data_IF_319204501462
#
_entry.id   IF_319204501462
#
_cell.length_a   1.000
_cell.length_b   1.000
_cell.length_c   1.000
_cell.angle_alpha   90.00
_cell.angle_beta   90.00
_cell.angle_gamma   90.00
#
_symmetry.space_group_name_H-M   'P 1'
#
loop_
_entity.id
_entity.type
_entity.pdbx_description
1 polymer ?
#
# COMPACT_ATOMS: atom_id res chain seq x y z
N UNK A 1 -1.12 15.27 -13.36
CA UNK A 1 -2.23 15.31 -13.53
C UNK A 1 -2.72 16.39 -14.50
N UNK A 2 -3.58 15.97 -15.70
CA UNK A 2 -4.23 16.98 -16.87
C UNK A 2 -5.49 16.75 -16.58
N UNK A 3 -6.21 17.56 -15.66
CA UNK A 3 -7.52 17.28 -15.58
C UNK A 3 -8.23 17.44 -16.46
N UNK A 4 -8.29 17.74 -17.71
CA UNK A 4 -8.58 17.85 -19.07
C UNK A 4 -8.71 15.91 -19.27
N UNK A 5 -7.69 15.43 -19.45
CA UNK A 5 -7.44 13.62 -19.72
C UNK A 5 -8.45 12.83 -19.10
N UNK A 6 -8.35 12.96 -17.44
CA UNK A 6 -9.60 12.57 -16.83
C UNK A 6 -10.72 12.54 -16.84
N UNK A 7 -11.15 13.73 -17.60
CA UNK A 7 -12.83 14.29 -17.22
C UNK A 7 -12.97 13.27 -18.87
N UNK A 8 -11.77 13.27 -19.72
CA UNK A 8 -12.12 12.94 -21.24
C UNK A 8 -12.22 11.90 -21.12
N UNK A 9 -11.51 11.17 -20.21
CA UNK A 9 -11.23 9.35 -20.46
C UNK A 9 -12.60 8.80 -19.24
N UNK A 10 -12.86 9.52 -18.63
CA UNK A 10 -14.14 8.60 -17.90
C UNK A 10 -15.54 9.62 -18.26
N UNK A 11 -15.36 9.98 -19.26
CA UNK A 11 -17.12 10.19 -20.04
C UNK A 11 -17.71 9.11 -20.83
N UNK A 12 -18.97 8.72 -20.76
CA UNK A 12 -19.77 8.15 -21.09
C UNK A 12 -19.33 7.20 -22.98
N UNK A 13 -18.89 8.45 -23.53
CA UNK A 13 -18.26 7.91 -25.02
C UNK A 13 -16.68 8.11 -24.93
N UNK A 14 -15.72 7.93 -23.90
CA UNK A 14 -14.48 8.16 -23.86
C UNK A 14 -13.81 7.42 -25.40
N UNK A 15 -14.78 6.01 -26.01
CA UNK A 15 -13.82 5.25 -26.65
C UNK A 15 -14.28 5.68 -28.11
N UNK A 16 -15.47 6.37 -27.90
CA UNK A 16 -16.23 6.29 -29.63
C UNK A 16 -17.16 7.62 -29.41
N UNK A 17 -16.00 9.09 -29.76
CA UNK A 17 -16.60 10.56 -29.38
C UNK A 17 -17.61 10.75 -30.77
N UNK A 18 -18.67 11.33 -31.15
CA UNK A 18 -19.10 11.65 -31.61
C UNK A 18 -19.11 12.98 -32.64
N UNK A 19 -19.90 13.65 -33.52
CA UNK A 19 -19.90 15.07 -33.71
C UNK A 19 -21.02 15.69 -33.14
N UNK A 20 -22.32 14.89 -32.35
CA UNK A 20 -23.21 15.50 -32.02
C UNK A 20 -22.98 15.90 -30.56
N UNK A 21 -22.72 15.02 -29.93
CA UNK A 21 -22.52 14.71 -28.15
C UNK A 21 -20.86 14.84 -28.02
N UNK A 22 -20.01 14.72 -29.27
CA UNK A 22 -18.24 14.34 -28.67
C UNK A 22 -17.96 12.98 -27.65
N UNK A 23 -17.77 13.56 -26.67
CA UNK A 23 -16.89 12.38 -25.18
C UNK A 23 -18.42 11.59 -24.56
N UNK A 24 -19.54 12.44 -25.19
CA UNK A 24 -21.13 12.30 -24.27
C UNK A 24 -20.98 13.04 -22.47
N UNK A 25 -21.64 12.12 -21.75
CA UNK A 25 -21.74 12.95 -20.30
C UNK A 25 -20.55 12.99 -19.75
N UNK A 26 -20.43 14.25 -19.19
CA UNK A 26 -18.74 14.07 -17.88
C UNK A 26 -19.34 13.15 -16.72
N UNK A 27 -18.37 12.20 -16.15
CA UNK A 27 -18.31 11.88 -15.08
C UNK A 27 -17.77 12.22 -13.95
N UNK A 28 -18.30 13.46 -13.06
CA UNK A 28 -17.27 14.01 -12.16
C UNK A 28 -17.03 13.19 -11.10
N UNK A 29 -17.64 12.39 -10.70
CA UNK A 29 -16.96 11.29 -9.66
C UNK A 29 -15.62 10.57 -10.17
N UNK A 30 -16.29 10.14 -11.23
CA UNK A 30 -14.99 9.13 -11.96
C UNK A 30 -13.93 9.79 -12.18
N UNK A 31 -14.04 10.84 -12.97
CA UNK A 31 -12.71 12.00 -12.66
C UNK A 31 -11.90 12.55 -11.56
N UNK A 32 -12.29 12.52 -10.30
CA UNK A 32 -11.61 12.81 -9.41
C UNK A 32 -11.11 11.45 -9.45
N UNK A 33 -11.50 10.19 -9.29
CA UNK A 33 -10.61 9.21 -8.93
C UNK A 33 -9.83 7.92 -9.81
N UNK A 34 -9.87 9.21 -11.46
CA UNK A 34 -9.12 8.59 -12.47
C UNK A 34 -7.52 8.30 -12.01
N UNK A 35 -7.01 8.66 -11.36
CA UNK A 35 -5.40 8.10 -11.03
C UNK A 35 -5.22 7.32 -10.12
N UNK A 36 -6.71 7.06 -9.62
CA UNK A 36 -6.33 5.84 -8.47
C UNK A 36 -6.44 4.83 -9.63
N UNK A 37 -7.45 4.44 -10.45
CA UNK A 37 -7.86 3.18 -11.24
C UNK A 37 -6.41 3.04 -12.47
N UNK A 38 -5.80 4.07 -12.95
CA UNK A 38 -4.93 4.50 -13.90
C UNK A 38 -3.60 3.33 -13.54
N UNK A 39 -3.42 2.76 -12.30
CA UNK A 39 -2.47 1.94 -11.42
C UNK A 39 -3.18 0.65 -11.42
N UNK A 40 -4.18 -0.08 -12.88
CA UNK A 40 -4.27 -0.85 -13.36
C UNK A 40 -3.00 -1.50 -14.60
N UNK A 41 -1.89 -2.46 -13.76
CA UNK A 41 -0.83 -2.96 -14.69
C UNK A 41 -1.30 -4.34 -14.87
N UNK A 42 -1.89 -5.05 -16.39
CA UNK A 42 -2.61 -5.88 -16.84
C UNK A 42 -2.59 -7.54 -16.09
N UNK A 43 -2.56 -7.52 -14.78
CA UNK A 43 -2.73 -9.30 -14.02
C UNK A 43 -3.79 -9.57 -13.68
N UNK A 44 -5.11 -9.64 -14.30
CA UNK A 44 -5.83 -10.30 -13.69
C UNK A 44 -5.82 -11.46 -13.02
N UNK A 45 -5.65 -11.79 -11.82
CA UNK A 45 -6.33 -13.11 -11.15
C UNK A 45 -5.34 -13.32 -10.19
N UNK A 46 -5.00 -12.39 -9.07
CA UNK A 46 -4.31 -12.68 -7.68
C UNK A 46 -3.95 -11.26 -7.40
N UNK A 47 -3.95 -11.20 -5.99
CA UNK A 47 -3.67 -9.68 -5.42
C UNK A 47 -1.86 -10.46 -5.09
N UNK A 48 -1.54 -9.63 -6.56
CA UNK A 48 0.08 -9.61 -5.98
C UNK A 48 0.26 -8.11 -5.22
N UNK A 49 -0.64 -7.64 -4.72
CA UNK A 49 -0.74 -6.03 -3.92
C UNK A 49 -0.35 -6.34 -2.41
N UNK A 50 0.89 -6.43 -1.99
CA UNK A 50 0.97 -6.08 -0.32
C UNK A 50 0.72 -4.50 -0.48
N UNK A 51 -0.52 -4.79 1.23
CA UNK A 51 -0.51 -3.34 1.59
C UNK A 51 -0.69 -3.16 2.90
N UNK A 52 0.19 -2.78 3.39
CA UNK A 52 0.26 -1.79 4.64
C UNK A 52 -0.39 -0.74 5.06
N UNK A 53 -2.01 -1.38 5.89
CA UNK A 53 -3.36 -0.44 5.49
C UNK A 53 -2.76 0.88 6.39
N UNK A 54 -2.35 0.19 7.82
CA UNK A 54 -2.41 1.17 8.97
C UNK A 54 -1.51 0.93 10.07
N UNK A 55 -0.93 1.99 10.06
CA UNK A 55 0.32 2.22 11.16
C UNK A 55 -0.38 3.22 12.32
N UNK A 56 -1.22 2.49 13.48
CA UNK A 56 -2.16 3.90 14.09
C UNK A 56 -2.11 3.43 15.16
N UNK A 57 -1.90 3.71 16.40
CA UNK A 57 -1.26 5.14 16.52
C UNK A 57 -0.31 5.46 17.50
N UNK A 58 1.21 6.40 17.25
CA UNK A 58 1.39 6.50 18.62
C UNK A 58 1.13 7.97 19.26
N UNK A 59 0.47 8.15 20.27
CA UNK A 59 0.92 8.93 21.39
C UNK A 59 0.74 8.27 22.74
N UNK A 60 0.14 6.99 23.00
CA UNK A 60 0.43 6.58 24.25
C UNK A 60 0.63 4.73 24.43
N UNK A 61 0.75 4.18 23.67
CA UNK A 61 0.66 2.77 23.56
C UNK A 61 2.06 2.06 22.72
N UNK A 62 2.89 1.85 23.39
CA UNK A 62 4.34 1.51 22.76
C UNK A 62 4.71 0.27 22.32
N UNK A 63 3.44 0.12 21.24
CA UNK A 63 3.27 -0.98 20.54
C UNK A 63 2.69 -0.83 18.87
N UNK A 64 3.26 -1.01 17.78
CA UNK A 64 2.91 -0.83 16.32
C UNK A 64 2.22 -2.09 15.78
N UNK A 65 0.84 -2.09 15.41
CA UNK A 65 0.33 -2.94 14.55
C UNK A 65 0.73 -2.77 13.50
N UNK A 66 0.60 -3.73 12.57
CA UNK A 66 1.27 -4.10 10.96
C UNK A 66 0.01 -4.86 10.55
N UNK A 67 -0.96 -4.18 9.70
CA UNK A 67 -1.62 -5.54 8.69
C UNK A 67 -0.88 -5.50 7.83
N UNK A 68 -1.05 -6.79 7.11
CA UNK A 68 -0.19 -7.57 5.92
C UNK A 68 -1.41 -8.23 5.36
N UNK A 69 -1.76 -8.06 3.93
CA UNK A 69 -2.03 -8.69 3.16
C UNK A 69 -1.73 -9.32 2.28
N UNK A 70 -1.88 -10.12 1.73
CA UNK A 70 -0.99 -11.09 0.46
C UNK A 70 -1.79 -12.39 0.66
N UNK A 71 -1.06 -12.96 -0.79
CA UNK A 71 -1.60 -14.43 -1.27
C UNK A 71 -1.47 -15.58 -0.03
N UNK A 72 -2.21 -16.53 0.11
CA UNK A 72 -1.57 -17.71 0.65
C UNK A 72 -1.12 -18.32 0.27
N UNK A 73 0.19 -18.76 0.85
CA UNK A 73 0.84 -19.40 0.53
C UNK A 73 2.44 -18.69 -0.12
N UNK A 74 2.63 -17.78 0.08
CA UNK A 74 3.53 -16.71 -0.28
C UNK A 74 4.72 -16.45 1.06
N UNK A 75 6.02 -16.50 0.87
CA UNK A 75 6.79 -16.24 2.48
C UNK A 75 7.06 -14.91 2.50
N UNK A 76 6.51 -14.59 3.84
CA UNK A 76 6.26 -12.97 3.58
C UNK A 76 8.07 -12.89 5.17
N UNK A 77 8.76 -11.74 5.09
CA UNK A 77 9.47 -11.35 5.66
C UNK A 77 9.14 -9.91 6.14
N UNK A 78 9.14 -9.45 6.99
CA UNK A 78 8.84 -8.18 7.77
C UNK A 78 10.06 -8.01 8.62
N UNK A 79 11.00 -6.71 8.51
CA UNK A 79 12.23 -6.28 8.81
C UNK A 79 11.65 -4.31 9.97
N UNK A 80 12.64 -3.94 10.88
CA UNK A 80 12.60 -3.50 11.29
C UNK A 80 13.96 -2.67 11.08
N UNK A 81 14.31 -1.36 10.15
CA UNK A 81 16.38 -0.71 10.21
C UNK A 81 15.75 0.82 10.70
N UNK A 82 17.19 0.79 11.42
CA UNK A 82 17.53 2.23 11.54
C UNK A 82 17.18 2.98 10.59
N UNK A 83 17.23 4.47 10.70
CA UNK A 83 17.94 5.50 9.47
C UNK A 83 19.77 5.18 8.66
N UNK A 84 19.96 4.47 9.75
CA UNK A 84 21.27 4.08 9.30
C UNK A 84 21.41 2.52 8.96
N UNK A 85 20.69 2.10 8.62
CA UNK A 85 20.69 0.80 7.86
C UNK A 85 21.01 -0.60 8.63
N UNK A 86 21.02 -0.29 10.28
CA UNK A 86 21.01 -1.21 10.86
C UNK A 86 19.64 -2.11 11.40
N UNK A 87 19.63 -3.25 11.22
CA UNK A 87 18.73 -3.88 11.31
C UNK A 87 18.04 -4.39 12.83
N UNK A 88 17.08 -3.98 13.02
CA UNK A 88 16.42 -3.57 14.66
C UNK A 88 15.51 -4.60 15.19
N UNK A 89 14.98 -5.24 14.42
CA UNK A 89 14.20 -6.30 14.80
C UNK A 89 13.38 -7.28 13.50
N UNK A 90 13.69 -8.87 13.87
CA UNK A 90 12.59 -8.97 12.34
C UNK A 90 11.18 -9.49 13.26
N UNK A 91 10.15 -9.32 12.89
CA UNK A 91 9.06 -8.91 12.73
C UNK A 91 8.28 -10.17 12.63
N UNK A 92 8.49 -10.63 11.95
CA UNK A 92 7.95 -11.90 10.85
C UNK A 92 8.71 -12.70 9.70
N UNK A 93 8.98 -14.13 10.16
CA UNK A 93 9.44 -14.77 8.84
C UNK A 93 8.61 -15.94 8.82
N UNK A 94 8.34 -16.17 7.24
CA UNK A 94 7.82 -17.28 7.33
C UNK A 94 6.29 -16.79 5.63
N UNK A 95 5.98 -18.58 5.81
CA UNK A 95 4.63 -18.83 5.03
C UNK A 95 3.47 -17.90 5.63
N UNK A 96 2.58 -17.33 4.57
CA UNK A 96 1.34 -16.47 5.23
C UNK A 96 0.01 -17.89 4.76
N UNK A 97 -0.21 -18.55 5.73
CA UNK A 97 -1.49 -19.09 5.71
C UNK A 97 -2.67 -18.68 5.49
N UNK A 98 -2.67 -17.55 5.69
CA UNK A 98 -4.42 -16.75 5.55
C UNK A 98 -3.86 -15.50 4.51
N UNK A 99 -4.82 -14.60 3.86
CA UNK A 99 -4.36 -13.47 2.95
C UNK A 99 -4.37 -12.36 3.46
N UNK A 100 -4.58 -12.24 4.86
CA UNK A 100 -4.52 -11.42 5.50
C UNK A 100 -3.92 -11.27 6.81
N UNK A 101 -2.85 -11.03 7.39
CA UNK A 101 -2.31 -11.20 9.18
C UNK A 101 -1.49 -10.06 9.53
N UNK A 102 -2.78 -9.85 10.93
CA UNK A 102 -2.03 -9.27 11.71
C UNK A 102 -1.25 -9.18 12.62
N UNK A 103 0.29 -8.70 12.21
CA UNK A 103 1.40 -8.35 12.71
C UNK A 103 1.96 -7.55 13.96
N UNK A 104 2.27 -7.65 15.01
CA UNK A 104 2.15 -6.27 16.40
C UNK A 104 3.57 -6.33 16.76
N UNK A 105 4.15 -5.36 16.49
CA UNK A 105 5.48 -5.18 16.93
C UNK A 105 5.75 -4.11 18.47
N UNK A 106 6.64 -4.98 19.51
CA UNK A 106 7.02 -4.43 20.84
C UNK A 106 8.02 -3.85 21.07
N UNK A 107 8.28 -2.82 20.64
CA UNK A 107 9.94 -2.28 21.26
C UNK A 107 10.26 -2.21 22.18
N UNK A 108 11.36 -3.07 22.50
CA UNK A 108 12.06 -2.66 24.01
C UNK A 108 12.97 -2.53 24.16
N UNK A 109 13.56 -1.63 24.82
CA UNK A 109 14.71 -0.66 24.90
C UNK A 109 15.32 0.22 23.62
N UNK A 110 14.61 0.68 22.90
CA UNK A 110 14.63 1.80 21.86
C UNK A 110 14.25 3.39 21.73
N UNK A 111 15.15 4.24 20.99
CA UNK A 111 14.80 5.08 21.34
C UNK A 111 13.79 6.05 20.10
N UNK A 112 12.72 6.91 21.13
CA UNK A 112 11.99 7.54 20.19
C UNK A 112 13.12 8.08 18.39
N UNK A 113 11.94 7.46 17.73
CA UNK A 113 12.70 8.38 16.22
C UNK A 113 11.72 7.65 14.92
N UNK A 114 12.66 7.95 13.70
CA UNK A 114 12.25 7.10 12.35
C UNK A 114 12.75 5.62 12.33
N UNK A 115 12.13 4.86 12.25
CA UNK A 115 12.28 3.72 11.81
C UNK A 115 11.61 3.09 10.55
N UNK A 116 12.39 2.40 9.46
CA UNK A 116 12.05 1.66 8.23
C UNK A 116 11.57 0.55 8.38
N UNK A 117 10.47 0.38 8.17
CA UNK A 117 9.69 -1.07 8.02
C UNK A 117 10.04 -1.32 6.93
N UNK A 118 10.94 -2.92 6.64
CA UNK A 118 10.49 -3.47 5.60
C UNK A 118 10.04 -4.70 5.45
N UNK A 119 9.23 -4.80 4.28
CA UNK A 119 8.43 -6.00 3.96
C UNK A 119 8.87 -6.80 2.56
N UNK A 120 9.14 -7.93 2.73
CA UNK A 120 9.36 -8.76 2.13
C UNK A 120 8.53 -9.88 1.11
N UNK A 121 7.77 -10.29 0.30
CA UNK A 121 6.56 -10.85 0.06
C UNK A 121 6.83 -11.43 -1.85
N UNK A 122 7.61 -12.70 -1.04
CA UNK A 122 8.22 -13.34 -2.47
C UNK A 122 9.48 -12.31 -3.49
N UNK A 123 8.94 -11.40 -4.37
CA UNK A 123 9.98 -10.96 -5.04
C UNK A 123 10.04 -9.44 -4.50
N UNK A 124 8.99 -9.01 -4.24
CA UNK A 124 8.23 -7.92 -3.91
C UNK A 124 8.26 -7.26 -2.85
N UNK A 125 9.75 -5.95 -2.30
CA UNK A 125 10.47 -5.28 -1.68
C UNK A 125 9.82 -3.77 -1.40
N UNK A 126 9.09 -3.94 -0.21
CA UNK A 126 8.21 -2.40 0.20
C UNK A 126 8.63 -1.90 1.41
N UNK A 127 9.44 -1.03 1.08
CA UNK A 127 9.58 -0.22 2.83
C UNK A 127 8.44 1.37 2.76
N UNK A 128 8.45 1.24 3.94
CA UNK A 128 7.38 2.47 5.03
C UNK A 128 8.45 2.79 6.22
N UNK A 129 7.79 4.01 6.17
CA UNK A 129 9.02 5.13 7.02
C UNK A 129 7.59 4.98 8.09
N UNK A 130 8.40 4.72 9.61
CA UNK A 130 7.48 4.37 10.58
C UNK A 130 8.08 5.30 11.93
N UNK A 131 7.37 6.42 12.46
CA UNK A 131 8.02 7.14 13.55
C UNK A 131 7.36 6.15 15.11
N UNK A 132 8.44 5.68 15.85
CA UNK A 132 8.58 5.66 17.32
C UNK A 132 8.60 6.82 18.07
N UNK A 133 7.61 6.74 19.53
CA UNK A 133 7.88 7.91 20.33
C UNK A 133 7.29 6.50 21.47
N UNK A 134 8.16 7.27 22.64
CA UNK A 134 7.70 6.93 23.77
C UNK A 134 7.39 7.73 24.63
#
# INVERSE_FOLDING_TARGET
>A
MQVREAILMTASQSSDPDNTYGYGIMDAASAVEYEQTTAIDDSKGIPNTFHITKTYPNPFNPFLTIDVSGLVGSYLTVDIFSLYGQSIANIYEGTLFQSSQRLTWVPENIPSGIYLLRSVLNDHVKFQKITFLK
#
